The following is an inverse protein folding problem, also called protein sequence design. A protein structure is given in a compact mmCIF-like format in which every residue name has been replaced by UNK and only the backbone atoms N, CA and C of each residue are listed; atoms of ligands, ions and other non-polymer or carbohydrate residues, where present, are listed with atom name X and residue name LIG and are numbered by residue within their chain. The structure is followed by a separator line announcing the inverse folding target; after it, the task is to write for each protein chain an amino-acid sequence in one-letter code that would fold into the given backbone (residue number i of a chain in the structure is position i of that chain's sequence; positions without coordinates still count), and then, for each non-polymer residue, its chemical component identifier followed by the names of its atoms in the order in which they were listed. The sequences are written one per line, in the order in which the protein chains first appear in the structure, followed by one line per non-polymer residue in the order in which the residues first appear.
data_IF_069033202038
#
_entry.id   IF_069033202038
#
_cell.length_a   1.000
_cell.length_b   1.000
_cell.length_c   1.000
_cell.angle_alpha   90.00
_cell.angle_beta   90.00
_cell.angle_gamma   90.00
#
_symmetry.space_group_name_H-M   'P 1'
#
loop_
_entity.id
_entity.type
_entity.pdbx_description
1 polymer ?
#
# COMPACT_ATOMS: atom_id res chain seq x y z
N UNK A 1 18.71 9.65 1.27
CA UNK A 1 17.69 10.04 1.69
C UNK A 1 17.06 9.27 2.47
N UNK A 2 16.92 9.26 3.64
CA UNK A 2 15.99 8.78 5.20
C UNK A 2 14.84 8.49 4.65
N UNK A 3 13.75 7.44 4.78
CA UNK A 3 12.33 7.48 4.50
C UNK A 3 12.02 7.68 6.29
N UNK A 4 11.07 8.79 6.34
CA UNK A 4 10.57 9.58 7.61
C UNK A 4 9.31 8.25 8.20
N UNK A 5 9.09 7.96 8.67
CA UNK A 5 8.05 7.27 9.96
C UNK A 5 7.45 8.04 10.38
N UNK A 6 5.99 8.28 10.74
CA UNK A 6 5.33 8.85 11.62
C UNK A 6 4.10 8.41 12.02
N UNK A 7 3.76 8.26 13.26
CA UNK A 7 2.32 7.96 12.83
C UNK A 7 1.69 9.27 13.12
N UNK A 8 0.57 9.33 12.04
CA UNK A 8 -0.49 10.36 11.36
C UNK A 8 -1.76 10.23 11.83
N UNK A 9 -2.01 9.03 12.14
CA UNK A 9 -3.41 8.61 12.62
C UNK A 9 -3.51 7.57 12.94
N UNK A 10 -4.93 7.31 14.16
CA UNK A 10 -5.13 5.96 14.82
C UNK A 10 -6.34 5.73 14.29
N UNK A 11 -6.15 4.24 13.67
CA UNK A 11 -7.87 4.13 13.20
C UNK A 11 -8.59 3.07 13.64
N UNK A 12 -9.59 2.77 13.87
CA UNK A 12 -9.92 1.58 14.94
C UNK A 12 -10.87 1.14 13.88
N UNK A 13 -10.80 -0.65 13.86
CA UNK A 13 -11.22 -1.64 12.90
C UNK A 13 -12.62 -1.45 14.11
N UNK A 14 -14.01 -1.79 12.91
CA UNK A 14 -14.95 -1.73 13.74
C UNK A 14 -15.36 -3.36 13.91
N UNK A 15 -16.66 -3.00 14.19
CA UNK A 15 -17.70 -4.25 14.63
C UNK A 15 -17.82 -5.10 12.98
N UNK A 16 -17.56 -4.86 12.20
CA UNK A 16 -17.79 -5.27 10.61
C UNK A 16 -15.94 -5.35 10.07
N UNK A 17 -15.00 -5.35 10.85
CA UNK A 17 -13.47 -5.37 10.48
C UNK A 17 -13.00 -4.17 9.65
N UNK A 18 -13.81 -3.35 9.01
CA UNK A 18 -13.19 -2.32 8.48
C UNK A 18 -13.04 -1.13 9.33
N UNK A 19 -11.72 -0.37 8.60
CA UNK A 19 -11.20 0.73 8.94
C UNK A 19 -11.82 1.60 8.34
N UNK A 20 -11.73 2.69 8.18
CA UNK A 20 -11.58 3.97 7.83
C UNK A 20 -10.76 4.84 7.72
N UNK A 21 -9.91 5.33 6.57
CA UNK A 21 -9.11 5.88 6.21
C UNK A 21 -9.26 7.35 7.06
N UNK A 22 -8.47 8.04 7.71
CA UNK A 22 -9.03 9.41 8.85
C UNK A 22 -8.73 10.40 7.49
N UNK A 23 -9.51 11.41 7.11
CA UNK A 23 -9.92 12.57 6.13
C UNK A 23 -8.39 13.18 6.06
N UNK A 24 -7.54 13.49 6.64
CA UNK A 24 -6.14 14.06 6.65
C UNK A 24 -5.32 13.06 5.97
N UNK A 25 -5.31 11.84 5.97
CA UNK A 25 -4.28 10.76 5.53
C UNK A 25 -4.81 10.70 3.98
N UNK A 26 -6.62 10.89 3.65
CA UNK A 26 -6.95 10.27 2.29
C UNK A 26 -6.91 11.52 1.50
N UNK A 27 -7.01 12.82 1.84
CA UNK A 27 -6.56 14.14 1.42
C UNK A 27 -5.28 14.34 1.03
N UNK A 28 -4.14 14.09 1.80
CA UNK A 28 -3.07 14.35 1.30
C UNK A 28 -2.17 13.23 0.39
N UNK A 29 -3.15 11.68 0.50
CA UNK A 29 -2.56 10.81 -0.18
C UNK A 29 -3.26 11.19 -1.57
N UNK A 30 -4.68 12.01 -2.07
CA UNK A 30 -5.30 12.19 -2.76
C UNK A 30 -6.01 10.69 -3.54
N UNK A 31 -6.61 9.98 -2.55
CA UNK A 31 -7.10 8.81 -2.56
C UNK A 31 -8.66 9.24 -1.97
N UNK A 32 -9.69 8.87 -3.60
CA UNK A 32 -10.94 8.85 -3.94
C UNK A 32 -11.68 7.83 -3.89
N UNK A 33 -13.15 7.82 -3.73
CA UNK A 33 -14.01 6.49 -4.16
C UNK A 33 -13.60 5.78 -4.90
N UNK A 34 -13.48 4.48 -5.04
CA UNK A 34 -13.21 3.44 -6.25
C UNK A 34 -11.66 3.04 -6.25
N UNK A 35 -10.96 4.06 -5.62
CA UNK A 35 -9.56 3.65 -5.27
C UNK A 35 -8.81 2.50 -4.98
N UNK A 36 -7.96 1.43 -5.61
CA UNK A 36 -7.62 0.32 -4.94
C UNK A 36 -6.27 0.39 -4.28
N UNK A 37 -6.14 -0.41 -2.94
CA UNK A 37 -5.45 -0.29 -2.00
C UNK A 37 -4.75 -1.97 -2.45
N UNK A 38 -3.55 -2.13 -2.78
CA UNK A 38 -2.88 -3.54 -2.36
C UNK A 38 -3.01 -3.80 -0.68
N UNK A 39 -3.19 -4.71 -0.22
CA UNK A 39 -2.58 -4.65 1.35
C UNK A 39 -1.53 -5.89 1.74
N UNK A 40 -0.49 -6.00 1.99
CA UNK A 40 0.27 -6.76 2.44
C UNK A 40 0.94 -6.73 3.77
N UNK A 41 1.15 -8.33 4.05
CA UNK A 41 1.38 -8.34 5.70
C UNK A 41 2.91 -8.36 5.91
N UNK A 42 3.28 -8.05 6.67
CA UNK A 42 4.56 -8.22 6.67
C UNK A 42 5.07 -9.07 7.84
N UNK A 43 5.50 -10.19 8.06
CA UNK A 43 6.65 -10.47 9.03
C UNK A 43 7.68 -9.96 9.73
N UNK A 44 7.62 -9.96 10.80
CA UNK A 44 8.92 -10.14 12.33
C UNK A 44 8.99 -11.05 12.96
N UNK A 45 10.01 -12.30 12.88
CA UNK A 45 10.23 -13.61 13.79
C UNK A 45 9.13 -14.04 13.25
N UNK A 46 9.13 -14.13 12.18
CA UNK A 46 8.03 -15.71 11.67
C UNK A 46 6.57 -15.32 12.32
N UNK A 47 6.10 -14.06 12.75
CA UNK A 47 4.90 -13.49 12.88
C UNK A 47 4.18 -12.52 12.41
N UNK A 48 2.59 -12.57 11.82
CA UNK A 48 2.78 -10.85 11.32
C UNK A 48 2.75 -9.86 12.01
N UNK A 49 3.56 -8.96 11.88
CA UNK A 49 3.77 -7.15 12.99
C UNK A 49 2.80 -6.43 12.35
N UNK A 50 2.39 -6.25 10.79
CA UNK A 50 2.16 -5.13 10.40
C UNK A 50 1.94 -5.54 8.94
N UNK A 51 0.46 -4.58 8.26
CA UNK A 51 0.42 -4.64 7.33
C UNK A 51 0.81 -2.98 6.24
N UNK A 52 1.01 -3.31 5.20
CA UNK A 52 1.33 -2.15 4.10
C UNK A 52 0.06 -2.33 3.44
N UNK A 53 -0.20 -1.06 2.78
CA UNK A 53 -1.49 -0.23 1.84
C UNK A 53 -0.38 0.70 0.50
N UNK A 54 -0.37 0.09 -0.40
CA UNK A 54 0.14 0.31 -1.82
C UNK A 54 -0.89 0.68 -2.64
N UNK A 55 -0.71 1.68 -3.26
CA UNK A 55 -1.40 1.94 -4.16
C UNK A 55 -1.36 0.85 -5.35
N UNK A 56 -2.48 -0.11 -6.21
CA UNK A 56 -2.25 -0.81 -6.92
C UNK A 56 -1.64 -0.31 -8.73
N UNK A 57 -1.76 1.26 -8.81
CA UNK A 57 -1.66 1.75 -10.00
C UNK A 57 0.33 1.48 -9.96
N UNK A 58 0.76 1.64 -8.71
CA UNK A 58 2.33 1.76 -8.13
C UNK A 58 2.45 0.47 -8.59
N UNK A 59 2.08 -0.49 -7.52
CA UNK A 59 2.70 -2.08 -8.12
C UNK A 59 2.30 -2.52 -9.88
N UNK A 60 1.71 -2.17 -10.20
CA UNK A 60 1.54 -2.31 -12.15
C UNK A 60 2.88 -1.45 -12.48
N UNK A 61 3.35 -0.48 -12.10
CA UNK A 61 4.57 0.13 -12.45
C UNK A 61 5.63 -0.90 -12.34
N UNK A 62 5.84 -1.02 -11.15
CA UNK A 62 6.72 -1.81 -10.19
C UNK A 62 7.04 -3.30 -11.23
N UNK A 63 5.81 -3.90 -11.32
CA UNK A 63 6.09 -5.02 -12.39
C UNK A 63 6.52 -4.90 -13.76
N UNK A 64 5.69 -3.53 -14.56
CA UNK A 64 6.07 -3.16 -15.52
C UNK A 64 7.59 -3.17 -15.74
N UNK A 65 8.38 -2.20 -14.58
CA UNK A 65 9.67 -1.92 -14.55
C UNK A 65 10.35 -3.11 -14.57
N UNK A 66 10.01 -3.89 -13.84
CA UNK A 66 11.19 -5.44 -13.80
C UNK A 66 11.01 -6.57 -14.73
N UNK A 67 9.46 -6.27 -15.08
CA UNK A 67 9.10 -7.53 -16.22
C UNK A 67 10.07 -7.19 -17.67
N UNK A 68 9.51 -5.82 -17.79
CA UNK A 68 9.76 -5.09 -19.23
C UNK A 68 10.84 -5.09 -19.90
N UNK A 69 12.22 -5.56 -19.18
CA UNK A 69 13.33 -5.78 -20.22
C UNK A 69 13.47 -7.16 -20.28
N UNK A 70 13.25 -7.91 -19.29
CA UNK A 70 13.16 -9.46 -19.59
C UNK A 70 12.09 -9.91 -20.58
N UNK A 71 11.47 -8.89 -20.94
CA UNK A 71 9.53 -9.35 -21.95
C UNK A 71 10.77 -8.59 -23.47
N UNK A 72 11.09 -7.75 -23.58
CA UNK A 72 11.30 -7.40 -24.34
C UNK A 72 13.30 -8.03 -25.46
N UNK A 73 13.28 -9.04 -24.53
CA UNK A 73 14.69 -9.92 -25.22
C UNK A 73 13.83 -11.47 -25.77
N UNK A 74 12.42 -11.23 -25.57
CA UNK A 74 11.86 -12.92 -25.88
C UNK A 74 10.97 -12.02 -27.46
N UNK A 75 10.91 -11.33 -27.34
CA UNK A 75 10.11 -10.42 -28.71
C UNK A 75 10.93 -10.04 -29.98
#
# INVERSE_FOLDING_TARGET
MGRKFSVEAVATIDDRGQMVLPKAIRERLGLKAGDKLAISVMERDGKPCCITLIRTEELSNMVREFLGPAIKDVL
#
